data_IF_160033888199
#
_entry.id   IF_160033888199
#
_cell.length_a   1.000
_cell.length_b   1.000
_cell.length_c   1.000
_cell.angle_alpha   90.00
_cell.angle_beta   90.00
_cell.angle_gamma   90.00
#
_symmetry.space_group_name_H-M   'P 1'
#
loop_
_entity.id
_entity.type
_entity.pdbx_description
1 polymer ?
#
# COMPACT_ATOMS: atom_id res chain seq x y z
N UNK A 1 -25.98 -14.60 18.80
CA UNK A 1 -24.78 -14.25 18.19
C UNK A 1 -25.48 -12.95 16.38
N UNK A 2 -25.64 -12.00 16.97
CA UNK A 2 -25.58 -10.65 15.58
C UNK A 2 -24.47 -10.56 14.49
N UNK A 3 -24.60 -11.53 13.71
CA UNK A 3 -23.80 -10.70 12.57
C UNK A 3 -24.22 -9.12 12.52
N UNK A 4 -22.48 -8.65 11.99
CA UNK A 4 -22.67 -7.37 11.98
C UNK A 4 -22.47 -7.76 10.46
N UNK A 5 -23.50 -6.19 9.44
CA UNK A 5 -23.43 -6.37 8.33
C UNK A 5 -22.20 -5.49 7.99
N UNK A 6 -21.90 -6.17 7.12
CA UNK A 6 -20.55 -5.61 6.24
C UNK A 6 -20.91 -4.61 5.83
N UNK A 7 -21.28 -3.47 5.75
CA UNK A 7 -21.86 -2.11 5.26
C UNK A 7 -20.83 -2.54 3.47
N UNK A 8 -21.61 -2.80 2.40
CA UNK A 8 -21.25 -2.57 0.67
C UNK A 8 -19.82 -1.42 0.65
N UNK A 9 -18.82 -1.86 0.63
CA UNK A 9 -17.82 -1.37 -0.05
C UNK A 9 -17.76 -0.17 -1.26
N UNK A 10 -18.48 -0.23 -1.87
CA UNK A 10 -18.47 0.73 -3.50
C UNK A 10 -18.92 2.00 -3.11
N UNK A 11 -18.75 2.77 -2.10
CA UNK A 11 -19.28 4.35 -2.16
C UNK A 11 -17.90 4.74 -0.99
N UNK A 12 -16.65 5.24 -1.82
CA UNK A 12 -16.00 6.61 -0.86
C UNK A 12 -16.86 7.90 -1.59
N UNK A 13 -17.72 8.65 -1.18
CA UNK A 13 -17.70 10.18 -1.65
C UNK A 13 -16.30 10.62 -0.99
N UNK A 14 -16.13 11.57 -2.09
CA UNK A 14 -14.84 12.71 -1.49
C UNK A 14 -13.46 12.20 -1.14
N UNK A 15 -12.58 12.42 -1.48
CA UNK A 15 -10.97 13.19 -1.60
C UNK A 15 -10.56 11.64 -1.81
N UNK A 16 -9.29 11.64 -2.47
CA UNK A 16 -8.54 10.68 -2.99
C UNK A 16 -8.17 9.69 -1.48
N UNK A 17 -8.37 7.78 -1.71
CA UNK A 17 -7.63 7.79 -0.41
C UNK A 17 -6.13 7.12 -0.39
N UNK A 18 -5.49 7.93 0.20
CA UNK A 18 -4.09 7.95 0.33
C UNK A 18 -3.87 6.87 1.09
N UNK A 19 -2.98 6.16 0.83
CA UNK A 19 -2.44 5.28 2.23
C UNK A 19 -1.57 6.05 2.79
N UNK A 20 -1.38 5.56 4.00
CA UNK A 20 -0.73 6.04 4.86
C UNK A 20 0.22 5.28 5.87
N UNK A 21 0.98 5.74 6.27
CA UNK A 21 1.82 4.57 7.25
C UNK A 21 0.51 4.45 8.44
N UNK A 22 0.51 3.11 8.81
CA UNK A 22 0.10 2.25 9.99
C UNK A 22 0.75 3.30 11.32
N UNK A 23 -0.12 3.78 12.13
CA UNK A 23 -0.03 4.25 13.30
C UNK A 23 -0.18 3.42 14.38
N UNK A 24 0.32 3.41 15.65
CA UNK A 24 0.05 2.17 16.66
C UNK A 24 0.71 1.11 16.34
N UNK A 25 0.27 0.28 17.39
CA UNK A 25 0.55 -1.67 17.07
C UNK A 25 -0.04 -2.44 16.26
N UNK A 26 0.72 -2.71 15.30
CA UNK A 26 0.23 -3.76 13.98
C UNK A 26 -0.03 -4.78 14.64
N UNK A 27 -1.40 -5.04 14.07
CA UNK A 27 -2.01 -6.52 14.62
C UNK A 27 -0.57 -7.67 13.63
N UNK A 28 -1.09 -9.31 13.96
CA UNK A 28 -0.17 -9.96 13.64
C UNK A 28 -0.15 -10.30 11.62
N UNK A 29 -1.26 -10.17 11.38
CA UNK A 29 -1.33 -10.13 9.77
C UNK A 29 -0.96 -9.08 8.98
N UNK A 30 -1.01 -7.80 9.40
CA UNK A 30 0.41 -7.00 9.50
C UNK A 30 1.97 -6.96 9.19
N UNK A 31 2.31 -7.40 10.28
CA UNK A 31 3.40 -8.24 10.74
C UNK A 31 4.05 -8.71 9.62
N UNK A 32 3.11 -10.06 9.58
CA UNK A 32 3.64 -11.37 8.65
C UNK A 32 3.19 -10.29 7.52
N UNK A 33 2.33 -9.79 6.81
CA UNK A 33 2.60 -9.18 5.54
C UNK A 33 3.76 -8.44 5.37
N UNK A 34 4.19 -7.78 5.66
CA UNK A 34 5.18 -6.26 6.25
C UNK A 34 6.55 -7.69 6.16
N UNK A 35 6.76 -8.22 6.55
CA UNK A 35 7.67 -9.32 6.43
C UNK A 35 7.91 -9.76 5.43
N UNK A 36 7.05 -10.56 4.49
CA UNK A 36 7.07 -11.27 3.50
C UNK A 36 7.36 -10.33 2.27
N UNK A 37 6.64 -9.43 2.44
CA UNK A 37 6.77 -8.29 1.47
C UNK A 37 8.46 -7.68 1.63
N UNK A 38 8.90 -7.88 2.32
CA UNK A 38 10.75 -6.79 2.96
C UNK A 38 11.33 -7.98 2.46
N UNK A 39 11.27 -9.16 2.86
CA UNK A 39 11.99 -10.58 2.33
C UNK A 39 12.25 -10.73 0.93
N UNK A 40 11.13 -10.71 0.29
CA UNK A 40 10.91 -11.45 -0.87
C UNK A 40 11.62 -9.97 -1.98
N UNK A 41 11.89 -9.00 -1.63
CA UNK A 41 12.34 -7.93 -2.13
C UNK A 41 13.83 -7.56 -1.83
N UNK A 42 14.13 -8.40 -0.69
CA UNK A 42 15.91 -8.11 -0.09
C UNK A 42 16.53 -8.64 -1.25
N UNK A 43 17.54 -7.66 -1.50
CA UNK A 43 19.14 -8.37 -2.28
C UNK A 43 20.27 -7.37 -2.16
N UNK A 44 20.98 -8.75 -1.22
CA UNK A 44 22.42 -8.49 -0.88
C UNK A 44 22.08 -7.32 0.18
N UNK A 45 21.34 -7.47 1.29
CA UNK A 45 20.76 -6.96 2.29
C UNK A 45 19.87 -5.98 2.32
N UNK A 46 19.98 -4.99 0.93
CA UNK A 46 18.97 -3.83 0.65
C UNK A 46 18.18 -4.35 0.01
N UNK A 47 16.85 -3.56 0.36
CA UNK A 47 15.61 -3.43 -0.27
C UNK A 47 15.61 -3.13 -1.72
N UNK A 48 15.05 -3.54 -2.62
CA UNK A 48 15.02 -3.11 -3.84
C UNK A 48 13.31 -3.21 -4.43
N UNK A 49 12.80 -1.99 -4.53
CA UNK A 49 11.25 -1.48 -4.93
C UNK A 49 10.91 -2.44 -5.97
N UNK A 50 10.10 -2.93 -5.80
CA UNK A 50 9.40 -4.17 -7.63
C UNK A 50 9.45 -3.05 -8.29
N UNK A 51 8.71 -2.07 -8.20
CA UNK A 51 8.17 -1.27 -8.99
C UNK A 51 9.05 -0.38 -9.97
N UNK A 52 10.08 0.12 -9.46
CA UNK A 52 10.82 0.95 -10.00
C UNK A 52 12.66 0.25 -10.16
N UNK A 53 12.98 -0.11 -9.21
CA UNK A 53 14.53 -1.32 -8.93
C UNK A 53 14.76 0.16 -8.20
N UNK A 54 15.01 0.71 -7.95
CA UNK A 54 15.75 1.48 -6.51
C UNK A 54 16.07 0.72 -5.52
N UNK A 55 16.83 0.56 -5.23
CA UNK A 55 17.56 0.22 -3.72
C UNK A 55 17.46 1.12 -2.61
N UNK A 56 17.30 0.47 -1.20
CA UNK A 56 16.96 1.22 0.13
C UNK A 56 17.90 1.17 0.73
N UNK A 57 19.22 1.05 1.53
CA UNK A 57 19.64 0.58 2.05
C UNK A 57 19.17 0.77 4.07
N UNK A 58 18.51 1.62 3.90
CA UNK A 58 17.39 2.19 5.50
C UNK A 58 15.96 1.84 4.65
N UNK A 59 15.88 0.74 6.06
CA UNK A 59 14.38 0.11 5.95
C UNK A 59 13.15 1.19 5.87
N UNK A 60 13.20 2.24 6.63
CA UNK A 60 12.25 3.85 6.60
C UNK A 60 11.98 4.04 5.46
N UNK A 61 13.68 4.40 4.83
CA UNK A 61 13.58 4.91 3.21
C UNK A 61 12.98 4.53 2.42
N UNK A 62 12.75 2.78 2.57
CA UNK A 62 12.64 1.70 1.31
C UNK A 62 10.32 2.16 1.43
N UNK A 63 10.08 1.82 3.30
CA UNK A 63 8.66 2.22 3.51
C UNK A 63 8.06 3.55 2.67
N UNK A 64 8.64 4.83 3.41
CA UNK A 64 8.42 6.08 2.82
C UNK A 64 8.39 5.70 1.39
N UNK A 65 9.08 5.10 0.54
CA UNK A 65 8.86 5.02 -0.67
C UNK A 65 8.05 4.49 -1.36
N UNK A 66 7.88 3.09 -0.79
CA UNK A 66 6.35 2.19 -1.17
C UNK A 66 5.08 2.91 -0.80
N UNK A 67 4.96 3.57 0.29
CA UNK A 67 3.70 4.35 0.43
C UNK A 67 3.50 5.14 -1.15
N UNK A 68 4.39 6.07 -1.24
CA UNK A 68 4.68 7.06 -2.49
C UNK A 68 4.09 6.41 -3.49
N UNK A 69 4.82 5.06 -3.98
CA UNK A 69 4.40 4.49 -5.04
C UNK A 69 3.15 3.66 -4.84
N UNK A 70 2.55 3.17 -4.80
CA UNK A 70 1.50 3.02 -4.08
C UNK A 70 0.41 4.12 -4.53
N UNK A 71 0.41 5.45 -3.70
CA UNK A 71 -0.43 6.39 -3.72
C UNK A 71 -0.35 6.55 -5.34
N UNK A 72 0.95 6.70 -5.66
CA UNK A 72 0.89 7.08 -7.45
C UNK A 72 -0.12 6.05 -8.57
N UNK A 73 0.63 4.79 -7.73
CA UNK A 73 -0.20 3.70 -9.11
C UNK A 73 -2.34 3.60 -8.40
N UNK A 74 -2.39 3.94 -7.62
CA UNK A 74 -3.93 4.58 -7.07
C UNK A 74 -4.36 5.58 -7.85
N UNK A 75 -3.63 6.91 -7.66
CA UNK A 75 -4.19 8.25 -8.70
C UNK A 75 -4.20 7.70 -10.25
N UNK A 76 -3.03 7.13 -10.49
CA UNK A 76 -3.13 6.39 -12.16
C UNK A 76 -4.31 5.77 -12.11
N UNK A 77 -5.03 4.67 -11.21
CA UNK A 77 -5.94 4.00 -11.51
C UNK A 77 -7.55 4.51 -11.82
N UNK A 78 -7.11 5.90 -10.97
CA UNK A 78 -8.60 6.53 -11.11
C UNK A 78 -8.66 7.38 -11.69
N UNK A 79 -7.54 7.85 -12.73
CA UNK A 79 -7.33 8.33 -14.37
C UNK A 79 -8.47 7.54 -15.31
N UNK A 80 -8.01 6.48 -14.86
CA UNK A 80 -8.15 5.51 -16.01
C UNK A 80 -9.61 5.19 -15.74
N UNK A 81 -10.25 5.12 -14.64
CA UNK A 81 -11.69 5.12 -14.18
C UNK A 81 -12.58 6.21 -14.37
N UNK A 82 -12.12 7.74 -14.31
CA UNK A 82 -12.72 8.77 -14.50
C UNK A 82 -12.71 9.02 -16.14
N UNK A 83 -11.87 8.63 -16.95
CA UNK A 83 -12.31 8.31 -18.67
C UNK A 83 -12.85 7.72 -19.33
N UNK A 84 -12.97 6.19 -18.06
CA UNK A 84 -13.92 5.11 -18.47
C UNK A 84 -15.48 5.16 -18.38
N UNK A 85 -15.82 6.52 -17.79
CA UNK A 85 -16.69 6.85 -17.93
C UNK A 85 -17.30 7.16 -18.85
N UNK A 86 -18.91 6.55 -19.17
CA UNK A 86 -19.53 6.78 -21.55
C UNK A 86 -20.27 8.27 -20.23
#
# INVERSE_FOLDING_TARGET
MTEKQIKNPRQIPGEMPMVGLANGKPDEADIVATKLLYESYLVDGVFVCPRCGRSFPVPEKAVLHLKDEINDSMAGLQRILAVAKP
#
